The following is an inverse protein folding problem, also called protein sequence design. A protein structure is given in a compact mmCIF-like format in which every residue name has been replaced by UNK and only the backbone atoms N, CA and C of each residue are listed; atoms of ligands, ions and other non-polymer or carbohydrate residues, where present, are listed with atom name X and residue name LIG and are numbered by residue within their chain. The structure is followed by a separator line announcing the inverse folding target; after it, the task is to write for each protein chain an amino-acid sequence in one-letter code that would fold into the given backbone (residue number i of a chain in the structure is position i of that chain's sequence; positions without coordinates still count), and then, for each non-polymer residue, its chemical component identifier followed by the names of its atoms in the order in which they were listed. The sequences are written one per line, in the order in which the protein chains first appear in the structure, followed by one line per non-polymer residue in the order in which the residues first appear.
data_IF_030793577294
#
_entry.id   IF_030793577294
#
_cell.length_a   1.000
_cell.length_b   1.000
_cell.length_c   1.000
_cell.angle_alpha   90.00
_cell.angle_beta   90.00
_cell.angle_gamma   90.00
#
_symmetry.space_group_name_H-M   'P 1'
#
loop_
_entity.id
_entity.type
_entity.pdbx_description
1 polymer ?
#
# COMPACT_ATOMS: atom_id res chain seq x y z
N UNK A 1 50.48 -13.95 27.27
CA UNK A 1 50.67 -13.36 26.17
C UNK A 1 49.12 -13.57 25.69
N UNK A 2 48.45 -12.94 25.35
CA UNK A 2 46.66 -13.22 25.11
C UNK A 2 46.76 -12.76 23.41
N UNK A 3 46.13 -13.55 22.95
CA UNK A 3 45.55 -13.72 21.25
C UNK A 3 45.02 -13.10 20.97
N UNK A 4 44.50 -12.22 20.07
CA UNK A 4 43.98 -11.00 19.85
C UNK A 4 42.25 -12.05 19.04
N UNK A 5 41.15 -11.37 19.14
CA UNK A 5 40.13 -12.21 18.50
C UNK A 5 40.06 -11.94 16.96
N UNK A 6 39.55 -13.13 16.45
CA UNK A 6 39.21 -13.01 14.95
C UNK A 6 38.22 -12.16 13.99
N UNK A 7 38.86 -11.49 13.66
CA UNK A 7 38.11 -10.17 12.28
C UNK A 7 36.71 -10.92 11.90
N UNK A 8 35.80 -10.45 12.15
CA UNK A 8 34.15 -11.47 11.12
C UNK A 8 34.80 -10.79 9.93
N UNK A 9 34.29 -12.08 8.62
CA UNK A 9 34.13 -11.92 7.29
C UNK A 9 33.15 -11.81 6.73
N UNK A 10 32.85 -10.98 5.99
CA UNK A 10 31.96 -10.28 5.23
C UNK A 10 30.18 -10.74 5.54
N UNK A 11 29.54 -9.61 5.95
CA UNK A 11 27.80 -9.23 5.03
C UNK A 11 27.54 -9.90 4.18
N UNK A 12 26.86 -10.36 3.81
CA UNK A 12 26.51 -11.08 3.02
C UNK A 12 25.38 -10.16 1.85
N UNK A 13 26.02 -9.47 0.77
CA UNK A 13 25.12 -8.14 0.14
C UNK A 13 24.42 -9.21 -0.41
N UNK A 14 22.88 -8.57 0.49
CA UNK A 14 21.52 -9.07 -0.02
C UNK A 14 21.18 -7.99 -1.30
N UNK A 15 21.03 -8.59 -2.12
CA UNK A 15 20.78 -8.27 -3.69
C UNK A 15 19.68 -6.80 -3.59
N UNK A 16 19.73 -6.00 -3.87
CA UNK A 16 18.73 -4.87 -4.27
C UNK A 16 18.00 -5.24 -5.56
N UNK A 17 16.89 -6.31 -5.33
CA UNK A 17 15.90 -6.59 -6.48
C UNK A 17 15.12 -4.97 -6.39
N UNK A 18 15.66 -4.48 -7.57
CA UNK A 18 15.23 -3.16 -8.14
C UNK A 18 13.16 -3.24 -8.40
N UNK A 19 13.04 -2.62 -7.23
CA UNK A 19 11.67 -1.91 -7.89
C UNK A 19 11.62 -1.02 -8.74
N UNK A 20 11.14 -1.46 -9.77
CA UNK A 20 11.08 0.09 -10.65
C UNK A 20 10.69 1.13 -10.09
N UNK A 21 11.42 2.51 -10.77
CA UNK A 21 11.00 3.16 -9.87
C UNK A 21 10.33 4.09 -10.19
N UNK A 22 9.03 4.17 -9.61
CA UNK A 22 7.51 4.36 -10.02
C UNK A 22 7.27 5.65 -8.89
N UNK A 23 7.98 6.72 -9.28
CA UNK A 23 7.81 8.57 -9.02
C UNK A 23 6.66 8.80 -9.50
N UNK A 24 5.52 8.21 -9.02
CA UNK A 24 4.12 8.93 -9.33
C UNK A 24 4.19 9.82 -8.50
N UNK A 25 4.54 11.44 -8.62
CA UNK A 25 4.20 12.27 -7.44
C UNK A 25 2.52 12.29 -7.85
N UNK A 26 1.84 11.91 -6.61
CA UNK A 26 0.44 12.10 -6.65
C UNK A 26 0.08 12.99 -5.69
N UNK A 27 -0.06 14.61 -6.15
CA UNK A 27 -0.57 15.48 -5.71
C UNK A 27 -2.22 15.28 -5.37
N UNK A 28 -2.54 16.06 -3.86
CA UNK A 28 -4.39 15.69 -3.49
C UNK A 28 -4.81 16.20 -4.33
N UNK A 29 -4.84 16.56 -5.82
CA UNK A 29 -5.81 16.38 -7.09
C UNK A 29 -5.91 15.72 -8.55
N UNK A 30 -5.30 14.66 -7.81
CA UNK A 30 -5.17 13.80 -10.24
C UNK A 30 -5.69 13.10 -9.31
N UNK A 31 -7.31 12.62 -9.26
CA UNK A 31 -7.93 11.66 -9.81
C UNK A 31 -7.80 11.63 -11.63
N UNK A 32 -7.07 11.04 -12.37
CA UNK A 32 -7.58 10.98 -13.88
C UNK A 32 -8.82 10.30 -14.07
N UNK A 33 -9.27 11.13 -14.85
CA UNK A 33 -10.67 10.60 -15.43
C UNK A 33 -10.62 9.80 -16.30
N UNK A 34 -11.11 8.15 -16.20
CA UNK A 34 -10.97 7.25 -16.83
C UNK A 34 -11.36 7.67 -18.37
N UNK A 35 -10.57 7.44 -19.30
CA UNK A 35 -10.62 7.12 -21.00
C UNK A 35 -10.78 6.13 -21.20
N UNK A 36 -11.80 5.26 -21.91
CA UNK A 36 -12.08 4.12 -21.81
C UNK A 36 -10.59 3.77 -22.71
N UNK A 37 -10.19 2.48 -21.91
CA UNK A 37 -8.32 2.13 -22.38
C UNK A 37 -9.24 0.23 -23.09
N UNK A 38 -8.73 0.43 -23.89
CA UNK A 38 -8.25 -1.27 -24.96
C UNK A 38 -7.28 -1.90 -23.63
N UNK A 39 -7.83 -3.41 -23.80
CA UNK A 39 -7.54 -4.58 -23.29
C UNK A 39 -6.23 -4.38 -22.61
N UNK A 40 -4.95 -4.17 -24.03
CA UNK A 40 -4.13 -3.73 -23.52
C UNK A 40 -3.66 -2.63 -22.35
N UNK A 41 -4.37 -1.78 -22.49
CA UNK A 41 -3.70 -0.26 -21.14
C UNK A 41 -3.97 -1.18 -19.97
N UNK A 42 -5.68 -1.80 -20.11
CA UNK A 42 -5.65 -2.20 -18.55
C UNK A 42 -4.31 -3.21 -17.86
N UNK A 43 -3.76 -3.76 -18.25
CA UNK A 43 -2.95 -4.79 -17.70
C UNK A 43 -1.56 -3.76 -17.68
N UNK A 44 -1.50 -2.90 -17.80
CA UNK A 44 -0.40 -2.15 -18.31
C UNK A 44 -0.15 -0.91 -16.89
N UNK A 45 -1.84 -0.73 -16.90
CA UNK A 45 -2.62 0.17 -15.68
C UNK A 45 -2.31 -0.72 -14.59
N UNK A 46 -2.88 -1.71 -14.46
CA UNK A 46 -2.73 -2.82 -13.14
C UNK A 46 -0.98 -3.29 -12.61
N UNK A 47 -0.09 -2.90 -13.74
CA UNK A 47 1.06 -3.11 -12.87
C UNK A 47 1.65 -1.68 -12.89
N UNK A 48 1.26 -0.36 -13.07
CA UNK A 48 1.90 0.66 -12.64
C UNK A 48 1.06 1.05 -11.71
N UNK A 49 -0.26 -0.08 -11.02
CA UNK A 49 -1.11 0.08 -9.92
C UNK A 49 -2.01 1.76 -9.55
N UNK A 50 -3.09 1.31 -9.60
CA UNK A 50 -4.11 1.80 -9.60
C UNK A 50 -4.75 2.29 -8.46
N UNK A 51 -4.06 3.38 -7.81
CA UNK A 51 -5.27 3.62 -6.77
C UNK A 51 -6.30 4.39 -6.37
N UNK A 52 -6.56 3.57 -5.06
CA UNK A 52 -8.15 3.44 -4.89
C UNK A 52 -8.55 4.59 -3.99
N UNK A 53 -7.19 4.47 -2.74
CA UNK A 53 -7.83 5.24 -1.73
C UNK A 53 -6.79 5.30 -0.67
N UNK A 54 -6.49 6.68 -0.25
CA UNK A 54 -5.59 7.25 0.72
C UNK A 54 -6.35 7.49 2.39
N UNK A 55 -6.39 6.67 3.11
CA UNK A 55 -7.01 6.96 4.52
C UNK A 55 -5.66 7.96 5.15
N UNK A 56 -5.83 9.23 5.14
CA UNK A 56 -4.17 10.33 5.93
C UNK A 56 -4.36 9.82 7.63
N UNK A 57 -4.14 9.84 8.28
CA UNK A 57 -3.54 9.71 10.02
C UNK A 57 -4.42 10.89 10.66
N UNK A 58 -4.46 11.96 9.74
CA UNK A 58 -5.38 13.06 9.99
C UNK A 58 -5.60 14.43 9.61
N UNK A 59 -6.27 15.16 9.67
CA UNK A 59 -6.19 16.45 8.70
C UNK A 59 -5.60 16.93 8.17
N UNK A 60 -4.46 17.50 9.48
CA UNK A 60 -3.13 18.25 9.54
C UNK A 60 -1.86 17.26 9.38
N UNK A 61 -2.08 16.15 9.90
CA UNK A 61 -0.73 15.43 9.88
C UNK A 61 -0.91 14.58 8.71
N UNK A 62 -0.26 14.90 7.66
CA UNK A 62 -0.13 14.55 5.98
C UNK A 62 0.96 13.30 6.03
N UNK A 63 1.82 13.25 7.02
CA UNK A 63 3.31 12.80 7.06
C UNK A 63 2.77 10.86 6.89
N UNK A 64 1.85 10.54 7.55
CA UNK A 64 1.54 9.31 7.32
C UNK A 64 -0.22 9.01 6.79
N UNK A 65 0.01 7.46 5.53
CA UNK A 65 -1.21 7.16 5.30
C UNK A 65 -1.47 5.51 5.20
N UNK A 66 -2.54 4.86 5.14
CA UNK A 66 -2.90 3.97 4.58
C UNK A 66 -3.44 4.30 3.21
N UNK A 67 -1.99 3.52 2.04
CA UNK A 67 -2.64 3.42 0.88
C UNK A 67 -3.63 1.73 0.41
N UNK A 68 -4.54 2.02 -0.69
CA UNK A 68 -5.28 1.11 -1.13
C UNK A 68 -4.42 1.12 -2.40
N UNK A 69 -4.16 0.00 -3.28
CA UNK A 69 -3.98 0.08 -4.55
C UNK A 69 -4.14 -1.32 -5.39
N UNK A 70 -4.92 -1.42 -6.05
CA UNK A 70 -5.10 -2.59 -6.89
C UNK A 70 -3.55 -2.83 -8.17
N UNK A 71 -2.92 -3.81 -7.77
CA UNK A 71 -2.11 -4.25 -8.49
C UNK A 71 -1.68 -6.11 -9.36
N UNK A 72 -1.13 -5.34 -10.19
CA UNK A 72 -0.59 -7.03 -10.59
C UNK A 72 0.68 -7.60 -10.34
N UNK A 73 1.01 -8.41 -10.32
CA UNK A 73 2.82 -9.01 -9.61
C UNK A 73 2.68 -10.67 -10.71
N UNK A 74 3.57 -10.65 -11.37
CA UNK A 74 3.50 -11.96 -12.34
C UNK A 74 2.44 -12.94 -12.63
N UNK A 75 1.75 -11.81 -13.11
CA UNK A 75 0.46 -12.18 -13.73
C UNK A 75 -1.04 -12.45 -12.40
N UNK A 76 -0.51 -12.17 -11.89
CA UNK A 76 -1.71 -12.07 -10.27
C UNK A 76 -2.10 -10.80 -9.71
N UNK A 77 -3.14 -10.67 -9.91
CA UNK A 77 -4.17 -9.36 -9.64
C UNK A 77 -3.99 -9.72 -7.60
N UNK A 78 -3.79 -8.67 -7.45
CA UNK A 78 -4.06 -8.08 -5.85
C UNK A 78 -4.13 -6.61 -5.14
N UNK A 79 -5.27 -6.70 -4.42
CA UNK A 79 -5.32 -5.04 -2.93
C UNK A 79 -3.83 -5.13 -2.60
N UNK A 80 -3.48 -4.09 -2.51
CA UNK A 80 -2.19 -3.72 -1.47
C UNK A 80 -2.54 -2.93 -0.84
N UNK A 81 -2.69 -3.22 0.92
CA UNK A 81 -3.03 -2.24 1.48
C UNK A 81 -1.71 -2.07 2.59
N UNK A 82 -1.02 -0.45 2.42
CA UNK A 82 0.56 -0.28 2.73
C UNK A 82 0.18 0.91 3.59
N UNK A 83 1.30 0.90 4.47
CA UNK A 83 1.39 2.17 5.23
C UNK A 83 2.51 3.24 4.44
N UNK A 84 2.28 4.31 4.19
CA UNK A 84 3.29 4.89 3.62
C UNK A 84 3.60 6.08 4.66
N UNK A 85 4.96 6.27 4.40
CA UNK A 85 5.23 7.48 5.40
C UNK A 85 6.26 8.35 4.45
N UNK A 86 6.28 9.56 5.05
CA UNK A 86 6.46 11.07 3.99
C UNK A 86 8.05 11.30 4.22
N UNK A 87 8.71 11.28 3.13
CA UNK A 87 10.15 11.65 3.35
C UNK A 87 11.26 12.43 2.10
N UNK A 88 11.44 13.41 2.39
CA UNK A 88 11.64 14.22 1.44
C UNK A 88 10.86 14.71 0.83
N UNK A 89 9.08 15.17 0.92
CA UNK A 89 8.60 15.35 0.51
C UNK A 89 7.50 14.46 -0.50
N UNK A 90 8.13 13.59 -0.50
CA UNK A 90 7.39 12.22 -1.17
C UNK A 90 6.87 11.48 0.01
N UNK A 91 5.99 10.34 -0.78
CA UNK A 91 5.68 9.25 0.36
C UNK A 91 5.89 7.94 -0.04
N UNK A 92 6.87 7.22 0.79
CA UNK A 92 7.34 5.82 0.27
C UNK A 92 6.55 4.95 1.22
N UNK A 93 6.33 3.91 0.57
CA UNK A 93 5.65 2.55 0.99
C UNK A 93 6.60 2.03 2.29
N UNK A 94 5.94 1.61 3.10
CA UNK A 94 6.82 0.75 3.88
C UNK A 94 6.01 -0.51 3.76
N UNK A 95 7.02 -1.23 5.20
CA UNK A 95 7.06 -2.60 4.88
C UNK A 95 5.70 -3.37 5.63
N UNK A 96 4.82 -2.36 6.36
CA UNK A 96 4.29 -2.38 7.02
C UNK A 96 2.62 -2.33 5.93
N UNK A 97 1.95 -3.91 6.18
CA UNK A 97 0.99 -3.79 5.00
C UNK A 97 0.52 -4.81 4.92
N UNK A 98 -0.21 -5.45 4.34
CA UNK A 98 -1.20 -6.58 3.84
C UNK A 98 -2.02 -6.80 2.07
N UNK A 99 -1.53 -7.59 1.54
CA UNK A 99 -1.88 -7.83 0.03
C UNK A 99 -2.75 -9.12 0.60
N UNK A 100 -4.09 -8.60 -0.08
CA UNK A 100 -5.12 -9.54 -0.73
C UNK A 100 -5.36 -10.17 -1.81
N UNK A 101 -5.19 -11.29 -2.84
CA UNK A 101 -5.67 -11.72 -3.65
C UNK A 101 -7.19 -11.20 -4.07
N UNK A 102 -7.39 -10.34 -5.64
CA UNK A 102 -8.56 -10.57 -6.16
C UNK A 102 -9.95 -11.25 -5.62
N UNK A 103 -9.66 -12.67 -5.86
CA UNK A 103 -10.57 -13.35 -5.86
C UNK A 103 -10.60 -14.05 -4.43
N UNK A 104 -10.11 -13.01 -3.01
CA UNK A 104 -10.65 -12.72 -1.62
C UNK A 104 -11.26 -12.01 -1.50
N UNK A 105 -11.20 -10.66 -2.06
CA UNK A 105 -12.14 -8.97 -2.24
C UNK A 105 -13.45 -8.94 -1.06
N UNK A 106 -13.96 -10.10 -1.81
CA UNK A 106 -15.16 -10.14 -1.47
C UNK A 106 -15.57 -10.65 0.48
N UNK A 107 -14.58 -11.88 0.74
CA UNK A 107 -14.28 -12.12 2.00
C UNK A 107 -14.43 -11.20 2.94
N UNK A 108 -12.51 -10.53 2.28
CA UNK A 108 -12.13 -8.90 2.93
C UNK A 108 -13.20 -8.16 3.41
N UNK A 109 -14.04 -7.30 2.37
CA UNK A 109 -15.11 -6.52 2.56
C UNK A 109 -15.81 -7.37 3.26
N UNK A 110 -16.76 -8.33 3.23
CA UNK A 110 -17.52 -9.00 4.47
C UNK A 110 -17.14 -8.83 5.59
N UNK A 111 -15.70 -9.38 6.06
CA UNK A 111 -15.25 -9.39 7.18
C UNK A 111 -14.86 -7.75 7.90
N UNK A 112 -14.49 -6.89 6.86
CA UNK A 112 -14.08 -5.90 7.53
C UNK A 112 -15.70 -5.05 8.03
N UNK A 113 -16.37 -5.09 6.68
CA UNK A 113 -18.08 -4.86 7.19
C UNK A 113 -18.34 -5.27 8.45
N UNK A 114 -18.39 -6.67 9.15
CA UNK A 114 -18.36 -7.26 10.42
C UNK A 114 -17.60 -7.06 11.65
N UNK A 115 -16.39 -6.51 11.40
CA UNK A 115 -16.02 -5.22 12.34
C UNK A 115 -16.13 -4.36 12.66
N UNK A 116 -16.30 -3.45 10.80
CA UNK A 116 -17.31 -2.11 11.62
C UNK A 116 -18.57 -1.86 12.61
N UNK A 117 -19.11 -2.83 11.97
CA UNK A 117 -20.61 -3.28 13.09
C UNK A 117 -20.42 -3.47 13.92
N UNK A 118 -19.28 -4.07 14.19
CA UNK A 118 -19.10 -4.86 15.99
C UNK A 118 -18.31 -3.40 16.30
N UNK A 119 -17.71 -2.71 15.84
CA UNK A 119 -16.79 -1.25 16.67
C UNK A 119 -18.18 -0.45 16.71
N UNK A 120 -18.74 -0.10 15.82
CA UNK A 120 -20.52 0.40 16.20
C UNK A 120 -21.24 0.27 17.25
N UNK A 121 -21.28 -0.99 17.62
CA UNK A 121 -21.84 -1.23 18.93
C UNK A 121 -21.23 -0.93 20.21
N UNK A 122 -19.81 -1.55 19.81
CA UNK A 122 -19.04 -0.56 21.11
C UNK A 122 -19.12 0.57 20.92
N UNK A 123 -19.15 1.42 20.40
CA UNK A 123 -19.27 2.71 20.34
C UNK A 123 -18.10 3.74 20.02
N UNK A 124 -16.87 2.28 20.00
CA UNK A 124 -15.62 2.93 19.22
C UNK A 124 -15.52 3.71 18.13
N UNK A 125 -16.93 3.73 17.43
CA UNK A 125 -16.64 4.60 16.08
C UNK A 125 -18.75 5.55 15.97
N UNK A 126 -18.01 6.59 16.19
CA UNK A 126 -19.62 7.84 16.29
C UNK A 126 -20.40 7.09 14.56
N UNK A 127 -21.09 6.50 14.40
CA UNK A 127 -21.98 6.40 13.29
C UNK A 127 -22.18 7.65 12.56
N UNK A 128 -21.43 7.64 11.64
CA UNK A 128 -22.17 9.23 10.72
C UNK A 128 -23.41 8.53 10.24
N UNK A 129 -24.18 9.59 10.54
CA UNK A 129 -25.55 9.78 10.12
C UNK A 129 -25.39 10.53 8.97
N UNK A 130 -25.34 9.67 7.74
CA UNK A 130 -25.60 10.28 6.69
C UNK A 130 -26.67 10.78 6.38
#
# INVERSE_FOLDING_TARGET
MKRPPPKASARASITEQLYPDNRASLTDRAAPANKETHNSDAVDTLRAGIHLAALWRGPRDRSRAIQFTLREFNGVEFLDIRQFVSSSGFMIPTRRGVTISVQQLGRFAEAAGTAYRKAVAMGLVTARSS
#
